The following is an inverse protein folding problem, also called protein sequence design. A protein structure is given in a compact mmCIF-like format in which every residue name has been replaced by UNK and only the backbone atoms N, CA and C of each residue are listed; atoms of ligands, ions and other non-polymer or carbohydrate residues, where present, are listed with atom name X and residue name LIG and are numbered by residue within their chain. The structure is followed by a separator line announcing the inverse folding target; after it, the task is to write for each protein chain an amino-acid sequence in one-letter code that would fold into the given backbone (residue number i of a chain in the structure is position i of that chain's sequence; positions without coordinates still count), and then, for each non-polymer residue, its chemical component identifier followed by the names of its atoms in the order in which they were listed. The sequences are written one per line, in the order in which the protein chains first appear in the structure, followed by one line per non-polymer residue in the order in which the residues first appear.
data_IF_031059162042
#
_entry.id   IF_031059162042
#
_cell.length_a   1.000
_cell.length_b   1.000
_cell.length_c   1.000
_cell.angle_alpha   90.00
_cell.angle_beta   90.00
_cell.angle_gamma   90.00
#
_symmetry.space_group_name_H-M   'P 1'
#
loop_
_entity.id
_entity.type
_entity.pdbx_description
1 polymer ?
#
# COMPACT_ATOMS: atom_id res chain seq x y z
N UNK A 1 -11.60 6.86 7.36
CA UNK A 1 -11.49 5.88 6.49
C UNK A 1 -10.10 5.31 5.84
N UNK A 2 -10.16 3.68 6.07
CA UNK A 2 -9.17 2.56 5.61
C UNK A 2 -9.26 2.55 4.01
N UNK A 3 -8.20 2.75 3.32
CA UNK A 3 -8.09 2.67 2.05
C UNK A 3 -8.03 1.32 1.37
N UNK A 4 -9.81 0.88 1.78
CA UNK A 4 -10.80 -0.59 1.12
C UNK A 4 -11.18 -0.11 0.17
N UNK A 5 -11.18 -0.92 -0.83
CA UNK A 5 -12.01 -0.52 -2.45
C UNK A 5 -13.72 -1.28 -1.76
N UNK A 6 -14.50 -0.54 -1.93
CA UNK A 6 -15.89 -1.19 -1.46
C UNK A 6 -16.34 -2.46 -2.53
N UNK A 7 -15.35 -2.58 -3.92
CA UNK A 7 -15.89 -3.62 -4.44
C UNK A 7 -15.65 -4.58 -4.60
N UNK A 8 -13.79 -4.40 -4.74
CA UNK A 8 -13.20 -6.14 -4.41
C UNK A 8 -12.43 -6.26 -2.98
N UNK A 9 -12.91 -5.11 -1.85
CA UNK A 9 -12.68 -5.77 -0.55
C UNK A 9 -11.17 -5.33 -0.61
N UNK A 10 -9.95 -5.24 -1.20
CA UNK A 10 -8.74 -4.75 -1.50
C UNK A 10 -8.32 -3.88 -0.21
N UNK A 11 -7.39 -4.03 0.41
CA UNK A 11 -6.90 -3.56 1.70
C UNK A 11 -5.42 -3.18 1.11
N UNK A 12 -4.60 -2.15 2.13
CA UNK A 12 -3.27 -1.84 2.20
C UNK A 12 -2.70 -3.01 2.50
N UNK A 13 -1.77 -3.23 2.00
CA UNK A 13 -0.49 -4.09 2.27
C UNK A 13 0.53 -3.48 3.15
N UNK A 14 1.71 -4.08 3.50
CA UNK A 14 2.68 -3.60 3.80
C UNK A 14 3.91 -4.09 3.57
N UNK A 15 5.15 -3.44 3.59
CA UNK A 15 6.27 -4.01 3.40
C UNK A 15 7.39 -2.74 3.58
N UNK A 16 8.71 -3.44 2.45
CA UNK A 16 9.78 -1.88 2.90
C UNK A 16 10.25 -1.92 1.38
N UNK A 17 10.93 -0.64 1.54
CA UNK A 17 11.37 -0.22 0.36
C UNK A 17 12.97 -0.54 0.37
N UNK A 18 13.63 -1.30 -0.23
CA UNK A 18 14.77 -1.55 -0.24
C UNK A 18 15.92 -1.03 -1.30
N UNK A 19 16.94 -0.31 -0.77
CA UNK A 19 18.12 0.40 -1.64
C UNK A 19 18.94 -0.38 -2.20
N UNK A 20 19.40 -0.05 -2.95
CA UNK A 20 20.75 -0.42 -3.53
C UNK A 20 21.73 -1.60 -2.59
N UNK A 21 21.77 -0.39 -1.79
CA UNK A 21 22.40 -1.23 -0.43
C UNK A 21 21.86 -1.90 0.97
N UNK A 22 20.55 -2.17 0.68
CA UNK A 22 19.64 -2.67 1.30
C UNK A 22 19.36 -2.52 2.14
N UNK A 23 19.53 -1.31 2.49
CA UNK A 23 18.71 -0.30 3.51
C UNK A 23 17.30 -0.32 3.11
N UNK A 24 16.93 -0.93 4.73
CA UNK A 24 14.90 -1.59 4.36
C UNK A 24 14.23 0.06 5.21
N UNK A 25 13.48 0.76 4.44
CA UNK A 25 12.66 1.26 5.17
C UNK A 25 10.87 0.69 5.37
N UNK A 26 10.47 1.42 5.66
CA UNK A 26 8.89 0.83 6.41
C UNK A 26 7.95 1.43 5.13
N UNK A 27 7.24 0.52 4.45
CA UNK A 27 5.97 1.11 3.27
C UNK A 27 4.66 0.77 3.10
N UNK A 28 4.39 1.47 2.96
CA UNK A 28 2.79 0.82 2.73
C UNK A 28 2.60 1.16 1.25
N UNK A 29 1.66 -0.21 0.85
CA UNK A 29 1.19 -0.24 -0.19
C UNK A 29 -0.47 -0.34 -0.73
N UNK A 30 -0.87 0.92 -0.77
CA UNK A 30 -2.64 1.82 -0.64
C UNK A 30 -2.78 1.14 -2.26
N UNK A 31 -3.83 0.57 -2.09
CA UNK A 31 -4.98 0.26 -3.45
C UNK A 31 -5.37 1.57 -4.25
N UNK A 32 -5.52 1.74 -5.25
CA UNK A 32 -5.58 2.99 -6.43
C UNK A 32 -7.28 3.00 -6.39
N UNK A 33 -7.93 3.46 -5.37
CA UNK A 33 -8.90 3.70 -4.83
C UNK A 33 -9.54 5.05 -5.55
N UNK A 34 -10.45 5.18 -6.80
CA UNK A 34 -10.82 6.39 -7.01
C UNK A 34 -12.35 6.86 -6.90
N UNK A 35 -12.38 7.73 -6.82
CA UNK A 35 -13.62 8.25 -5.91
C UNK A 35 -14.09 9.36 -7.57
N UNK A 36 -15.54 9.21 -7.51
CA UNK A 36 -16.42 10.30 -8.75
C UNK A 36 -16.29 11.47 -8.12
#
# INVERSE_FOLDING_TARGET
MAATCQVTGAIPGFGHAISHSHRRTKRRFDPNIQKK
#
